data_IF_427648721035
#
_entry.id   IF_427648721035
#
_cell.length_a   1.000
_cell.length_b   1.000
_cell.length_c   1.000
_cell.angle_alpha   90.00
_cell.angle_beta   90.00
_cell.angle_gamma   90.00
#
_symmetry.space_group_name_H-M   'P 1'
#
loop_
_entity.id
_entity.type
_entity.pdbx_description
1 polymer ?
#
# COMPACT_ATOMS: atom_id res chain seq x y z
N UNK A 1 -12.12 2.38 2.42
CA UNK A 1 -11.50 1.54 3.21
C UNK A 1 -9.98 1.27 2.35
N UNK A 2 -9.75 0.93 1.31
CA UNK A 2 -8.46 0.83 0.06
C UNK A 2 -8.27 2.56 0.27
N UNK A 3 -9.69 3.20 -0.71
CA UNK A 3 -9.00 4.23 -0.58
C UNK A 3 -8.46 4.96 0.43
N UNK A 4 -9.51 5.35 1.56
CA UNK A 4 -9.57 6.22 2.95
C UNK A 4 -9.09 5.99 3.59
N UNK A 5 -7.92 4.37 3.48
CA UNK A 5 -7.03 4.35 5.05
C UNK A 5 -5.85 4.33 3.81
N UNK A 6 -5.64 3.41 3.23
CA UNK A 6 -4.56 2.86 2.46
C UNK A 6 -3.94 4.41 1.62
N UNK A 7 -4.88 4.92 0.84
CA UNK A 7 -4.66 6.09 -0.46
C UNK A 7 -4.32 7.18 0.33
N UNK A 8 -5.13 7.63 1.32
CA UNK A 8 -5.19 8.84 1.71
C UNK A 8 -3.79 9.28 3.25
N UNK A 9 -3.23 8.67 3.54
CA UNK A 9 -2.25 8.03 4.64
C UNK A 9 -1.19 7.75 4.16
N UNK A 10 -0.02 8.63 5.50
CA UNK A 10 1.13 8.53 5.73
C UNK A 10 1.67 7.41 6.61
N UNK A 11 2.47 6.26 6.29
CA UNK A 11 3.19 5.21 7.28
C UNK A 11 4.24 5.01 7.07
N UNK A 12 4.75 5.54 8.62
CA UNK A 12 6.28 4.81 8.71
C UNK A 12 6.22 3.09 9.55
N UNK A 13 7.10 3.13 9.75
CA UNK A 13 7.27 1.55 9.80
C UNK A 13 6.52 1.11 10.84
N UNK A 14 6.22 1.96 12.31
CA UNK A 14 5.56 1.19 13.17
C UNK A 14 4.05 1.11 12.67
N UNK A 15 3.33 2.17 11.89
CA UNK A 15 1.89 2.44 11.41
C UNK A 15 1.75 1.14 10.10
N UNK A 16 3.00 0.83 9.32
CA UNK A 16 2.84 -0.26 8.08
C UNK A 16 2.42 -1.50 9.33
N UNK A 17 3.23 -1.72 10.18
CA UNK A 17 2.78 -2.94 10.76
C UNK A 17 1.86 -3.35 11.69
N UNK A 18 1.05 -2.18 12.42
CA UNK A 18 0.04 -2.00 12.70
C UNK A 18 -1.17 -2.19 11.87
N UNK A 19 -1.37 -1.94 10.68
CA UNK A 19 -2.10 -1.72 9.75
C UNK A 19 -2.04 -2.93 8.98
N UNK A 20 -1.15 -3.82 8.90
CA UNK A 20 -1.03 -5.09 8.20
C UNK A 20 -1.54 -5.87 9.41
N UNK A 21 -1.26 -6.42 11.35
CA UNK A 21 -1.78 -6.36 11.99
C UNK A 21 -3.76 -6.92 11.96
N UNK A 22 -3.81 -5.63 11.68
CA UNK A 22 -5.56 -4.85 12.06
C UNK A 22 -6.11 -5.64 10.55
N UNK A 23 -5.61 -5.71 9.41
CA UNK A 23 -5.80 -6.27 8.32
C UNK A 23 -5.90 -7.80 8.34
N UNK A 24 -5.02 -8.38 8.84
CA UNK A 24 -4.90 -9.76 8.58
C UNK A 24 -6.02 -10.68 9.93
N UNK A 25 -5.87 -9.91 11.43
CA UNK A 25 -6.55 -10.66 12.34
C UNK A 25 -7.94 -9.97 12.18
N UNK A 26 -8.34 -8.68 12.07
CA UNK A 26 -9.53 -8.08 12.61
C UNK A 26 -10.35 -8.60 10.60
N UNK A 27 -9.66 -7.67 9.96
CA UNK A 27 -10.79 -7.93 8.48
C UNK A 27 -10.33 -9.37 7.57
N UNK A 28 -8.94 -9.71 7.24
CA UNK A 28 -9.71 -11.33 6.83
C UNK A 28 -10.48 -11.70 7.68
N UNK A 29 -10.63 -12.32 8.42
CA UNK A 29 -11.76 -13.12 9.14
C UNK A 29 -13.00 -12.77 9.06
N UNK A 30 -13.08 -11.16 8.87
CA UNK A 30 -14.54 -10.79 8.86
C UNK A 30 -15.07 -11.47 7.14
N UNK A 31 -14.32 -11.13 6.33
CA UNK A 31 -14.66 -11.76 4.81
C UNK A 31 -14.55 -13.25 4.51
N UNK A 32 -14.25 -14.24 5.90
CA UNK A 32 -13.93 -15.24 5.54
C UNK A 32 -15.22 -16.54 5.05
N UNK A 33 -16.25 -16.30 5.49
CA UNK A 33 -17.70 -16.39 4.82
C UNK A 33 -17.52 -16.14 3.16
N UNK A 34 -18.10 -16.64 2.38
CA UNK A 34 -18.26 -16.10 1.06
C UNK A 34 -19.64 -15.46 1.11
N UNK A 35 -20.13 -14.40 1.60
CA UNK A 35 -21.00 -13.72 1.16
C UNK A 35 -20.85 -13.22 -0.35
N UNK A 36 -21.65 -13.73 -1.13
CA UNK A 36 -21.78 -13.87 -2.69
C UNK A 36 -21.58 -11.67 -3.25
N UNK A 37 -22.37 -11.18 -2.20
CA UNK A 37 -22.08 -9.73 -1.74
C UNK A 37 -20.77 -9.14 -1.50
N UNK A 38 -20.06 -9.88 -0.52
CA UNK A 38 -18.99 -9.20 -0.32
C UNK A 38 -17.76 -9.56 -1.28
N UNK A 39 -17.88 -10.65 -2.16
CA UNK A 39 -17.14 -11.12 -2.93
C UNK A 39 -17.12 -9.71 -4.18
N UNK A 40 -18.35 -9.12 -4.73
CA UNK A 40 -18.02 -8.14 -5.71
C UNK A 40 -17.67 -6.87 -5.10
N UNK A 41 -17.12 -6.47 -3.94
CA UNK A 41 -17.02 -5.16 -3.16
C UNK A 41 -15.63 -5.28 -2.57
N UNK A 42 -15.01 -6.81 -2.67
CA UNK A 42 -14.13 -7.64 -2.36
C UNK A 42 -12.70 -6.60 -2.68
N UNK A 43 -12.19 -5.69 -1.86
CA UNK A 43 -11.37 -4.70 -1.77
C UNK A 43 -10.37 -5.70 -1.00
N UNK A 44 -10.42 -6.50 -0.32
CA UNK A 44 -9.20 -7.39 0.24
C UNK A 44 -8.21 -8.05 -0.22
N UNK A 45 -8.15 -8.28 -1.45
CA UNK A 45 -7.15 -8.44 -2.48
C UNK A 45 -5.96 -7.61 -2.79
N UNK A 46 -6.32 -5.98 -2.98
CA UNK A 46 -5.72 -4.85 -2.84
C UNK A 46 -5.31 -4.65 -1.51
N UNK A 47 -5.60 -4.90 -0.51
CA UNK A 47 -5.53 -4.38 1.46
C UNK A 47 -4.08 -5.43 1.20
N UNK A 48 -4.19 -6.67 1.13
CA UNK A 48 -3.37 -7.38 1.25
C UNK A 48 -2.19 -6.91 0.50
N UNK A 49 -2.36 -6.73 -0.96
CA UNK A 49 -1.11 -6.14 -1.77
C UNK A 49 -0.50 -4.48 -1.19
N UNK A 50 -1.26 -3.87 -0.79
CA UNK A 50 -0.94 -2.92 0.20
C UNK A 50 -0.05 -3.01 1.21
N UNK A 51 -0.49 -3.99 2.19
CA UNK A 51 0.67 -4.66 3.20
C UNK A 51 1.61 -4.89 2.85
N UNK A 52 1.80 -5.68 1.59
CA UNK A 52 3.53 -6.32 0.92
C UNK A 52 3.70 -4.67 0.56
N UNK A 53 3.29 -4.08 0.07
CA UNK A 53 3.82 -2.52 -0.44
C UNK A 53 4.59 -1.92 0.95
N UNK A 54 3.37 -1.95 1.95
CA UNK A 54 3.99 -1.00 2.46
C UNK A 54 5.06 -1.62 3.77
N UNK A 55 5.26 -3.07 3.73
CA UNK A 55 6.24 -3.42 4.75
C UNK A 55 7.33 -4.52 4.04
N UNK A 56 7.38 -3.82 2.69
CA UNK A 56 8.84 -4.37 1.18
C UNK A 56 9.57 -3.98 1.96
N UNK A 57 10.80 -4.80 2.02
CA UNK A 57 12.15 -3.97 2.37
C UNK A 57 12.69 -2.31 1.55
N UNK A 58 13.28 -1.86 2.31
CA UNK A 58 13.77 -0.72 1.91
C UNK A 58 14.18 -0.35 0.26
N UNK A 59 15.27 -0.93 0.38
CA UNK A 59 16.22 -1.34 -1.17
C UNK A 59 15.26 -1.98 -2.58
N UNK A 60 14.53 -2.77 -2.15
CA UNK A 60 13.20 -3.19 -2.72
C UNK A 60 12.20 -2.31 -3.07
N UNK A 61 11.50 -1.71 -2.08
CA UNK A 61 10.58 -0.64 -1.96
C UNK A 61 11.10 0.42 -3.02
N UNK A 62 12.19 1.34 -2.73
CA UNK A 62 13.00 2.23 -3.49
C UNK A 62 13.09 1.92 -4.81
N UNK A 63 13.71 0.56 -4.87
CA UNK A 63 13.89 -0.24 -6.72
C UNK A 63 12.54 0.22 -7.44
N UNK A 64 11.88 -0.90 -6.68
CA UNK A 64 10.10 -0.86 -7.38
C UNK A 64 9.63 0.81 -7.92
N UNK A 65 9.63 1.59 -6.41
CA UNK A 65 10.03 3.03 -7.03
C UNK A 65 9.78 3.69 -7.86
N UNK A 66 11.35 3.62 -7.71
CA UNK A 66 12.03 4.35 -9.50
C UNK A 66 11.74 3.70 -10.22
N UNK A 67 11.31 2.32 -10.63
CA UNK A 67 10.88 1.41 -11.76
C UNK A 67 9.35 2.52 -12.40
N UNK A 68 8.85 2.20 -11.27
CA UNK A 68 6.94 2.53 -11.39
C UNK A 68 6.79 3.81 -11.96
N UNK A 69 7.85 5.09 -11.25
CA UNK A 69 7.77 6.18 -11.93
C UNK A 69 8.30 6.39 -13.20
N UNK A 70 9.34 5.67 -13.82
CA UNK A 70 9.73 5.85 -14.73
C UNK A 70 9.33 5.25 -16.09
N UNK A 71 9.04 3.99 -15.80
CA UNK A 71 8.58 2.99 -16.55
C UNK A 71 7.16 2.07 -16.42
N UNK A 72 6.36 2.70 -16.49
CA UNK A 72 5.15 2.45 -15.83
C UNK A 72 4.11 0.86 -16.38
N UNK A 73 4.47 0.87 -17.73
CA UNK A 73 4.24 0.01 -18.40
C UNK A 73 5.12 -1.56 -18.39
N UNK A 74 6.05 -1.39 -18.13
CA UNK A 74 7.21 -2.41 -17.57
C UNK A 74 7.40 -2.84 -16.20
N UNK A 75 6.82 -1.73 -15.31
CA UNK A 75 6.60 -2.30 -13.98
C UNK A 75 5.56 -3.05 -13.69
N UNK A 76 4.66 -3.19 -14.39
CA UNK A 76 3.53 -4.56 -14.12
C UNK A 76 4.21 -5.78 -14.14
N UNK A 77 5.06 -6.16 -15.39
CA UNK A 77 5.96 -7.40 -15.05
C UNK A 77 6.62 -7.36 -13.66
N UNK A 78 7.32 -6.40 -12.90
CA UNK A 78 7.74 -6.45 -11.46
C UNK A 78 7.01 -6.14 -10.39
N UNK A 79 5.86 -5.40 -10.69
CA UNK A 79 4.88 -6.10 -9.53
C UNK A 79 3.84 -7.45 -9.68
N UNK A 80 4.11 -8.59 -10.74
CA UNK A 80 4.02 -9.24 -11.13
C UNK A 80 4.67 -10.56 -10.34
N UNK A 81 6.14 -9.83 -10.16
CA UNK A 81 7.37 -10.77 -9.50
C UNK A 81 7.31 -10.79 -8.10
N UNK A 82 6.55 -9.46 -7.88
CA UNK A 82 6.06 -9.40 -6.31
C UNK A 82 4.49 -10.18 -6.10
N UNK A 83 4.08 -10.54 -6.52
CA UNK A 83 2.79 -11.46 -6.49
C UNK A 83 1.29 -10.08 -5.76
N UNK A 84 1.74 -8.72 -6.55
CA UNK A 84 1.18 -7.78 -6.72
C UNK A 84 0.12 -7.99 -8.03
N UNK A 85 -1.20 -8.40 -8.03
CA UNK A 85 -1.90 -8.83 -9.06
C UNK A 85 -3.13 -7.84 -9.14
N UNK A 86 -3.51 -6.93 -8.25
CA UNK A 86 -5.00 -6.98 -7.98
C UNK A 86 -4.93 -5.62 -7.90
N UNK A 87 -3.80 -4.76 -8.21
CA UNK A 87 -3.36 -3.33 -7.94
C UNK A 87 -3.49 -2.75 -9.36
N UNK A 88 -3.58 -1.53 -9.69
CA UNK A 88 -2.35 -0.50 -10.84
C UNK A 88 -1.54 -0.22 -10.46
N UNK A 89 -0.37 0.39 -11.49
CA UNK A 89 0.96 0.65 -11.78
C UNK A 89 0.68 1.86 -10.75
N UNK A 90 -0.08 2.71 -10.72
CA UNK A 90 -0.18 4.16 -10.38
C UNK A 90 -0.83 4.20 -8.73
N UNK A 91 -1.43 3.85 -8.72
CA UNK A 91 -1.71 2.90 -7.17
C UNK A 91 -0.89 2.69 -6.01
N UNK A 92 -0.06 1.42 -6.64
CA UNK A 92 1.44 0.75 -5.99
C UNK A 92 2.19 2.05 -6.27
N UNK A 93 2.39 2.78 -6.72
CA UNK A 93 3.51 4.22 -6.91
C UNK A 93 2.88 4.88 -5.27
N UNK A 94 1.98 4.94 -5.16
CA UNK A 94 1.32 6.04 -4.55
C UNK A 94 1.57 5.44 -3.12
N UNK A 95 1.12 4.25 -3.06
CA UNK A 95 1.52 3.26 -1.57
C UNK A 95 2.50 3.32 -1.47
N UNK A 96 3.96 3.21 -2.38
CA UNK A 96 5.55 3.31 -1.74
C UNK A 96 5.73 4.93 -2.06
N UNK A 97 5.02 5.56 -2.13
CA UNK A 97 4.83 7.35 -2.06
C UNK A 97 4.89 7.77 -0.48
N UNK A 98 3.82 6.61 0.17
CA UNK A 98 3.66 6.94 1.46
C UNK A 98 4.15 6.65 2.51
N UNK A 99 4.75 5.64 1.94
CA UNK A 99 5.75 5.36 3.08
C UNK A 99 6.86 6.39 3.80
N UNK A 100 6.75 6.81 4.72
CA UNK A 100 8.18 8.00 5.62
C UNK A 100 9.28 7.72 5.18
N UNK A 101 9.91 6.35 5.27
CA UNK A 101 11.11 6.16 4.97
C UNK A 101 11.77 6.48 3.87
N UNK A 102 10.50 6.65 2.31
CA UNK A 102 11.44 6.52 1.15
C UNK A 102 11.09 8.38 0.51
N UNK A 103 9.82 8.50 1.86
CA UNK A 103 10.09 9.82 0.85
C UNK A 103 11.25 10.75 1.11
N UNK A 104 11.60 11.27 0.15
CA UNK A 104 12.57 12.05 0.21
C UNK A 104 11.91 13.76 1.10
N UNK A 105 12.43 13.60 2.59
CA UNK A 105 12.64 14.79 3.06
C UNK A 105 11.75 15.84 2.60
N UNK A 106 10.51 15.96 2.43
CA UNK A 106 9.15 16.78 2.43
C UNK A 106 7.93 16.08 2.47
N UNK A 107 8.20 16.28 4.44
CA UNK A 107 6.85 15.76 4.91
C UNK A 107 6.18 17.41 4.60
N UNK A 108 5.09 17.70 4.53
CA UNK A 108 4.12 18.26 4.51
C UNK A 108 4.45 18.82 5.93
N UNK A 109 4.95 20.29 5.45
CA UNK A 109 5.17 21.19 6.18
C UNK A 109 3.92 21.89 6.82
N UNK A 110 2.45 21.22 7.15
CA UNK A 110 1.63 21.93 7.35
C UNK A 110 0.92 21.30 9.73
N UNK A 111 2.13 21.13 10.05
CA UNK A 111 1.71 20.55 11.38
C UNK A 111 2.36 21.97 12.25
N UNK A 112 3.46 22.70 11.69
CA UNK A 112 3.81 23.44 12.37
C UNK A 112 3.53 25.21 12.70
N UNK A 113 2.62 25.39 12.68
CA UNK A 113 2.01 26.66 12.27
C UNK A 113 0.94 27.50 13.25
N UNK A 114 0.11 26.29 14.11
CA UNK A 114 -0.66 26.36 15.02
C UNK A 114 -0.08 26.19 16.52
N UNK A 115 0.94 27.02 17.08
CA UNK A 115 1.21 27.19 18.54
C UNK A 115 1.99 28.60 18.61
#
# INVERSE_FOLDING_TARGET
>A
MFQEVVLENWFNTGGTVQFTHDVKRNLLPAFTPPNKVASQVNQLPKLLEACKLLNMDYDDARRLRASLSKQPNAAVENLSSHNIRHMQPNEALQILNQRTDLSDSTSPASVMELF
#
